data_IF_540070391799
#
_entry.id   IF_540070391799
#
_cell.length_a   1.000
_cell.length_b   1.000
_cell.length_c   1.000
_cell.angle_alpha   90.00
_cell.angle_beta   90.00
_cell.angle_gamma   90.00
#
_symmetry.space_group_name_H-M   'P 1'
#
loop_
_entity.id
_entity.type
_entity.pdbx_description
1 polymer ?
#
# COMPACT_ATOMS: atom_id res chain seq x y z
N UNK A 1 -3.45 -33.60 14.16
CA UNK A 1 -3.57 -32.14 13.99
C UNK A 1 -4.28 -31.49 15.33
N UNK A 2 -4.26 -30.15 15.74
CA UNK A 2 -5.18 -30.05 16.87
C UNK A 2 -6.42 -29.60 16.68
N UNK A 3 -7.30 -30.32 16.69
CA UNK A 3 -8.95 -30.07 16.51
C UNK A 3 -9.78 -28.99 17.61
N UNK A 4 -10.20 -28.46 16.59
CA UNK A 4 -11.32 -27.44 17.80
C UNK A 4 -12.56 -27.81 17.38
N UNK A 5 -13.25 -28.26 18.16
CA UNK A 5 -15.45 -28.56 17.68
C UNK A 5 -16.08 -27.74 17.08
N UNK A 6 -17.27 -28.03 17.25
CA UNK A 6 -18.09 -26.95 16.47
C UNK A 6 -18.47 -25.88 17.63
N UNK A 7 -18.42 -26.35 19.01
CA UNK A 7 -18.71 -25.59 20.01
C UNK A 7 -17.41 -24.62 20.01
N UNK A 8 -16.39 -24.68 19.78
CA UNK A 8 -15.50 -24.03 19.52
C UNK A 8 -14.23 -24.57 21.06
N UNK A 9 -14.47 -25.94 21.28
CA UNK A 9 -13.86 -26.80 22.78
C UNK A 9 -12.45 -27.46 21.97
N UNK A 10 -11.45 -27.05 22.38
CA UNK A 10 -10.24 -28.02 22.27
C UNK A 10 -10.11 -29.45 22.70
N UNK A 11 -10.14 -29.80 20.83
CA UNK A 11 -10.08 -31.40 21.84
C UNK A 11 -9.01 -31.82 21.69
N UNK A 12 -7.77 -30.98 21.88
CA UNK A 12 -5.82 -31.19 21.78
C UNK A 12 -5.55 -32.34 20.57
N UNK A 13 -4.65 -32.90 20.13
CA UNK A 13 -4.21 -33.70 19.12
C UNK A 13 -4.72 -34.96 18.92
N UNK A 14 -5.61 -35.10 17.78
CA UNK A 14 -6.11 -35.99 17.11
C UNK A 14 -6.01 -36.77 15.54
N UNK A 15 -5.87 -37.91 15.37
CA UNK A 15 -5.72 -38.43 13.99
C UNK A 15 -6.79 -37.68 13.33
N UNK A 16 -5.91 -37.29 12.30
CA UNK A 16 -6.88 -36.74 11.14
C UNK A 16 -8.29 -36.97 10.61
N UNK A 17 -8.52 -38.81 10.45
CA UNK A 17 -9.48 -39.65 10.28
C UNK A 17 -10.78 -39.51 11.43
N UNK A 18 -10.08 -39.43 12.93
CA UNK A 18 -11.48 -39.04 14.22
C UNK A 18 -11.62 -37.76 13.76
N UNK A 19 -10.86 -36.69 13.47
CA UNK A 19 -11.04 -35.35 12.84
C UNK A 19 -12.56 -35.43 11.96
N UNK A 20 -12.02 -35.87 11.01
CA UNK A 20 -13.00 -36.09 9.86
C UNK A 20 -14.30 -37.27 10.44
N UNK A 21 -14.32 -38.25 11.25
CA UNK A 21 -15.39 -38.52 11.64
C UNK A 21 -16.28 -37.54 12.24
N UNK A 22 -15.88 -37.24 12.89
CA UNK A 22 -16.57 -36.09 14.35
C UNK A 22 -17.00 -35.03 13.55
N UNK A 23 -16.57 -34.24 12.44
CA UNK A 23 -16.95 -33.44 11.15
C UNK A 23 -18.32 -33.50 10.89
N UNK A 24 -18.02 -35.11 10.26
CA UNK A 24 -19.03 -36.07 9.78
C UNK A 24 -20.37 -36.18 10.47
N UNK A 25 -20.33 -36.61 12.00
CA UNK A 25 -21.12 -36.50 12.92
C UNK A 25 -21.92 -35.70 13.44
N UNK A 26 -21.23 -34.29 12.92
CA UNK A 26 -21.80 -32.55 13.23
C UNK A 26 -22.63 -32.09 11.76
N UNK A 27 -22.32 -32.82 11.08
CA UNK A 27 -22.90 -32.70 9.43
C UNK A 27 -22.39 -31.02 8.99
N UNK A 28 -20.85 -31.15 9.49
CA UNK A 28 -19.80 -29.41 9.41
C UNK A 28 -19.18 -30.07 8.36
N UNK A 29 -18.19 -29.29 8.05
CA UNK A 29 -16.63 -29.25 7.32
C UNK A 29 -15.44 -29.01 8.44
N UNK A 30 -14.58 -30.07 7.54
CA UNK A 30 -13.06 -29.60 8.81
C UNK A 30 -12.41 -28.95 8.10
N UNK A 31 -11.95 -28.01 8.42
CA UNK A 31 -11.46 -26.50 8.08
C UNK A 31 -10.18 -26.22 8.72
N UNK A 32 -8.73 -26.49 7.83
CA UNK A 32 -7.48 -25.78 8.61
C UNK A 32 -7.73 -24.46 8.49
N UNK A 33 -7.45 -23.97 9.46
CA UNK A 33 -7.11 -22.78 9.96
C UNK A 33 -6.10 -22.33 10.36
N UNK A 34 -5.49 -23.01 10.63
CA UNK A 34 -3.80 -22.36 11.08
C UNK A 34 -2.86 -23.37 10.63
N UNK A 35 -2.38 -23.76 9.33
CA UNK A 35 -1.55 -24.77 8.47
C UNK A 35 -0.73 -24.34 9.09
N UNK A 36 0.23 -23.69 9.24
CA UNK A 36 1.68 -23.31 9.83
C UNK A 36 2.23 -23.28 11.59
N UNK A 37 0.99 -23.89 11.44
CA UNK A 37 1.33 -23.91 13.57
C UNK A 37 1.42 -25.00 13.20
N UNK A 38 2.90 -25.76 14.15
CA UNK A 38 2.85 -27.06 14.70
C UNK A 38 2.22 -27.80 16.22
N UNK A 39 1.32 -28.61 16.30
CA UNK A 39 0.86 -29.33 15.07
C UNK A 39 -0.11 -28.09 14.58
N UNK A 40 -0.29 -28.52 13.03
CA UNK A 40 -1.73 -27.56 12.59
C UNK A 40 -3.24 -27.52 13.08
N UNK A 41 -3.85 -26.43 12.60
CA UNK A 41 -4.77 -25.98 13.74
C UNK A 41 -6.01 -26.66 12.62
N UNK A 42 -7.13 -27.42 13.26
CA UNK A 42 -8.33 -27.85 11.82
C UNK A 42 -9.45 -26.86 13.25
N UNK A 43 -10.70 -26.87 12.52
CA UNK A 43 -12.01 -26.33 12.99
C UNK A 43 -12.68 -27.28 12.26
N UNK A 44 -14.06 -27.62 13.37
CA UNK A 44 -15.24 -28.23 12.66
C UNK A 44 -15.81 -26.88 12.30
N UNK A 45 -16.29 -26.45 11.37
CA UNK A 45 -17.21 -25.59 11.11
C UNK A 45 -18.06 -25.58 9.80
N UNK A 46 -19.42 -24.32 9.59
CA UNK A 46 -19.44 -24.32 7.89
C UNK A 46 -18.60 -23.72 7.09
N UNK A 47 -17.43 -24.21 5.99
CA UNK A 47 -16.61 -23.34 5.20
C UNK A 47 -17.25 -22.19 4.67
N UNK A 48 -18.68 -22.49 4.18
CA UNK A 48 -19.06 -20.90 3.40
C UNK A 48 -19.16 -20.30 4.07
N UNK A 49 -19.85 -20.27 5.78
CA UNK A 49 -20.28 -19.21 6.58
C UNK A 49 -18.51 -18.55 6.71
N UNK A 50 -17.90 -19.70 7.24
CA UNK A 50 -16.24 -18.90 7.36
C UNK A 50 -15.69 -18.08 6.48
N UNK A 51 -15.71 -19.04 5.35
CA UNK A 51 -15.14 -18.01 3.64
C UNK A 51 -15.88 -16.36 3.63
N UNK A 52 -17.32 -16.54 3.62
CA UNK A 52 -18.23 -15.45 3.75
C UNK A 52 -17.52 -14.44 4.48
N UNK A 53 -17.32 -14.78 5.73
CA UNK A 53 -17.41 -14.09 7.60
C UNK A 53 -15.27 -13.13 7.34
N UNK A 54 -14.76 -13.72 6.76
CA UNK A 54 -13.57 -13.37 5.99
C UNK A 54 -13.30 -13.00 5.36
N UNK A 55 -14.30 -12.67 4.04
CA UNK A 55 -14.08 -12.17 2.91
C UNK A 55 -14.78 -10.64 3.49
N UNK A 56 -15.32 -10.83 4.54
CA UNK A 56 -16.30 -9.32 5.02
C UNK A 56 -15.32 -8.56 5.64
N UNK A 57 -14.46 -9.52 6.48
CA UNK A 57 -13.51 -8.80 7.76
C UNK A 57 -12.35 -8.36 6.67
N UNK A 58 -12.04 -8.94 5.80
CA UNK A 58 -10.80 -8.30 4.60
C UNK A 58 -11.25 -6.95 4.07
N UNK A 59 -12.74 -6.91 3.30
CA UNK A 59 -13.57 -5.55 2.82
C UNK A 59 -13.54 -4.74 4.00
N UNK A 60 -13.69 -4.84 5.29
CA UNK A 60 -13.97 -4.19 6.13
C UNK A 60 -12.62 -3.41 6.33
N UNK A 61 -11.77 -4.02 6.19
CA UNK A 61 -10.14 -3.80 6.81
C UNK A 61 -9.23 -2.99 6.02
N UNK A 62 -9.77 -3.04 4.23
CA UNK A 62 -9.43 -2.65 2.90
C UNK A 62 -10.36 -0.93 3.28
N UNK A 63 -11.35 -1.15 3.61
CA UNK A 63 -12.35 0.06 3.32
C UNK A 63 -11.91 1.09 4.90
N UNK A 64 -11.18 0.82 5.46
CA UNK A 64 -10.55 1.37 6.78
C UNK A 64 -9.09 1.65 6.40
N UNK A 65 -8.38 1.13 6.02
CA UNK A 65 -7.30 1.94 5.08
C UNK A 65 -7.01 2.96 3.82
N UNK A 66 -6.66 3.78 4.69
CA UNK A 66 -6.74 5.36 4.18
C UNK A 66 -5.75 4.39 2.63
N UNK A 67 -5.91 5.08 1.62
CA UNK A 67 -5.61 5.12 0.42
C UNK A 67 -4.54 6.31 0.61
N UNK A 68 -3.50 6.28 0.52
CA UNK A 68 -2.46 7.77 0.11
C UNK A 68 -2.57 7.53 -1.45
N UNK A 69 -3.06 8.90 -1.57
CA UNK A 69 -3.52 9.02 -3.40
C UNK A 69 -2.13 10.04 -3.80
N UNK A 70 -1.37 9.56 -4.64
CA UNK A 70 -0.18 10.02 -4.94
C UNK A 70 -0.83 10.68 -6.48
N UNK A 71 -0.47 11.90 -6.46
CA UNK A 71 -0.50 13.29 -7.51
C UNK A 71 0.45 13.64 -7.96
N UNK A 72 0.77 13.11 -9.35
CA UNK A 72 1.75 14.04 -10.24
C UNK A 72 1.99 15.13 -10.86
N UNK A 73 2.98 15.72 -10.95
CA UNK A 73 2.66 17.22 -11.27
C UNK A 73 3.92 16.80 -12.45
N UNK A 74 4.10 17.38 -13.88
CA UNK A 74 4.18 16.91 -15.07
C UNK A 74 5.34 18.31 -15.25
N UNK A 75 6.07 18.18 -15.13
CA UNK A 75 7.30 19.79 -15.81
C UNK A 75 8.37 19.24 -16.78
N UNK A 76 8.61 20.50 -17.78
CA UNK A 76 9.94 20.15 -18.52
C UNK A 76 10.91 20.73 -17.93
N UNK A 77 12.88 20.81 -18.58
CA UNK A 77 13.59 21.32 -18.27
C UNK A 77 13.61 23.21 -18.56
N UNK A 78 12.68 23.49 -20.23
CA UNK A 78 12.05 24.86 -20.41
C UNK A 78 10.90 25.30 -19.12
N UNK A 79 10.14 24.77 -18.32
CA UNK A 79 9.20 25.66 -17.68
C UNK A 79 9.85 26.60 -17.12
N UNK A 80 8.76 27.63 -17.71
CA UNK A 80 9.09 29.09 -16.68
C UNK A 80 8.41 29.16 -15.17
N UNK A 81 9.08 30.40 -14.92
CA UNK A 81 8.98 30.20 -13.28
C UNK A 81 7.63 30.28 -13.35
N UNK A 82 6.69 31.20 -14.04
CA UNK A 82 5.11 31.26 -13.65
C UNK A 82 4.79 29.72 -13.53
N UNK A 83 5.06 29.23 -14.93
CA UNK A 83 4.24 28.02 -14.93
C UNK A 83 4.80 27.04 -13.96
N UNK A 84 6.04 26.65 -13.09
CA UNK A 84 6.95 26.32 -12.48
C UNK A 84 5.37 26.61 -10.51
N UNK A 85 5.51 27.37 -10.52
CA UNK A 85 4.63 28.22 -9.40
C UNK A 85 3.50 27.88 -9.33
N UNK A 86 2.81 27.68 -10.57
CA UNK A 86 1.77 27.06 -10.41
C UNK A 86 1.70 25.26 -10.30
N UNK A 87 2.66 24.82 -10.42
CA UNK A 87 2.76 23.15 -10.10
C UNK A 87 3.07 23.58 -8.88
N UNK A 88 3.86 24.32 -8.23
CA UNK A 88 4.20 24.41 -6.65
C UNK A 88 2.79 24.30 -5.81
N UNK A 89 2.58 25.79 -6.31
CA UNK A 89 0.60 25.79 -5.62
C UNK A 89 -0.08 24.60 -5.69
N UNK A 90 -0.26 23.90 -6.84
CA UNK A 90 -1.27 22.43 -6.67
C UNK A 90 -0.06 21.69 -5.68
N UNK A 91 0.89 21.64 -6.06
CA UNK A 91 1.84 20.79 -4.36
C UNK A 91 1.57 20.88 -3.23
N UNK A 92 1.56 22.43 -3.47
CA UNK A 92 1.27 22.18 -2.04
C UNK A 92 0.02 22.19 -1.34
N UNK A 93 -1.26 22.53 -1.87
CA UNK A 93 -2.65 22.30 -2.13
C UNK A 93 -2.93 20.27 -1.36
N UNK A 94 -2.55 20.16 -2.53
CA UNK A 94 -2.28 18.33 -2.20
C UNK A 94 -1.88 18.00 -1.21
N UNK A 95 -0.79 18.12 -0.87
CA UNK A 95 0.23 18.27 0.35
C UNK A 95 -0.49 18.09 1.52
N UNK A 96 -1.36 19.51 1.58
CA UNK A 96 -1.92 19.89 2.92
C UNK A 96 -3.46 19.37 2.86
N UNK A 97 -3.34 18.58 2.26
CA UNK A 97 -4.82 17.52 1.81
C UNK A 97 -4.13 16.02 1.88
N UNK A 98 -2.94 15.96 2.84
CA UNK A 98 -2.29 14.45 2.97
C UNK A 98 -1.90 13.85 1.87
N UNK A 99 -2.44 14.26 0.60
CA UNK A 99 -1.70 13.55 -0.87
C UNK A 99 0.12 13.41 -0.48
N UNK A 100 0.53 12.31 -1.40
CA UNK A 100 2.00 12.17 -2.09
C UNK A 100 1.86 13.14 -2.88
N UNK A 101 2.47 13.74 -3.11
CA UNK A 101 2.95 14.62 -4.62
C UNK A 101 4.48 14.05 -5.65
N UNK A 102 4.06 13.85 -6.75
CA UNK A 102 5.37 13.40 -7.89
C UNK A 102 5.45 14.41 -8.50
N UNK A 103 6.47 15.10 -8.37
CA UNK A 103 6.85 15.99 -9.66
C UNK A 103 8.14 15.13 -10.29
N UNK A 104 7.68 15.33 -11.54
CA UNK A 104 8.52 14.53 -13.16
C UNK A 104 8.90 15.57 -13.44
N UNK A 105 9.98 15.51 -14.27
CA UNK A 105 10.31 16.25 -15.40
C UNK A 105 10.82 15.59 -16.60
N UNK A 106 10.36 15.69 -17.78
CA UNK A 106 10.35 15.10 -19.01
C UNK A 106 11.49 15.85 -19.98
N UNK A 107 12.44 14.83 -19.92
CA UNK A 107 13.66 15.74 -21.04
C UNK A 107 13.09 15.15 -22.50
N UNK A 108 13.60 16.31 -23.28
CA UNK A 108 13.75 16.25 -24.89
C UNK A 108 14.55 15.34 -25.48
N UNK A 109 15.05 14.69 -26.00
CA UNK A 109 15.98 14.32 -27.24
C UNK A 109 17.44 15.10 -26.43
N UNK A 110 18.40 15.99 -26.63
CA UNK A 110 19.12 16.73 -26.35
C UNK A 110 19.41 17.17 -25.23
N UNK A 111 17.97 17.58 -24.53
CA UNK A 111 18.17 18.11 -22.72
C UNK A 111 18.61 17.04 -22.13
N UNK A 112 18.57 15.65 -21.94
CA UNK A 112 18.88 14.20 -21.23
C UNK A 112 20.36 14.67 -21.29
N UNK A 113 21.04 15.04 -21.85
CA UNK A 113 22.46 15.50 -21.79
C UNK A 113 23.18 16.69 -20.63
N UNK A 114 22.08 17.09 -19.69
CA UNK A 114 21.97 17.88 -18.68
C UNK A 114 20.94 17.87 -17.81
N UNK A 115 21.09 16.78 -17.65
CA UNK A 115 20.22 16.24 -16.18
C UNK A 115 20.25 17.26 -14.68
N UNK A 116 21.20 18.07 -14.41
CA UNK A 116 21.74 18.79 -13.13
C UNK A 116 20.24 20.24 -13.54
N UNK A 117 19.73 20.13 -14.58
CA UNK A 117 18.71 21.11 -14.63
C UNK A 117 17.77 20.72 -13.97
N UNK A 118 16.85 19.55 -14.66
CA UNK A 118 15.86 18.75 -13.83
C UNK A 118 16.44 18.53 -12.08
N UNK A 119 17.42 18.05 -11.97
CA UNK A 119 17.86 18.43 -10.52
C UNK A 119 17.61 19.38 -9.68
N UNK A 120 17.97 20.27 -10.06
CA UNK A 120 17.99 21.63 -9.58
C UNK A 120 16.75 22.30 -9.50
N UNK A 121 15.96 21.89 -10.32
CA UNK A 121 14.72 22.81 -10.29
C UNK A 121 13.77 21.36 -9.40
N UNK A 122 13.96 20.37 -9.11
CA UNK A 122 13.28 19.63 -8.54
C UNK A 122 13.96 19.73 -6.86
N UNK A 123 15.08 19.75 -6.95
CA UNK A 123 15.35 20.81 -5.77
C UNK A 123 15.01 21.94 -5.03
N UNK A 124 15.24 22.75 -6.17
CA UNK A 124 14.32 24.11 -5.25
C UNK A 124 12.71 23.85 -4.82
N UNK A 125 11.76 23.14 -6.09
CA UNK A 125 10.70 22.83 -5.46
C UNK A 125 10.99 22.33 -3.92
N UNK A 126 11.54 21.09 -3.46
CA UNK A 126 11.35 20.74 -2.61
C UNK A 126 12.06 21.55 -1.25
N UNK A 127 12.77 22.35 -1.46
CA UNK A 127 13.24 23.70 -0.62
C UNK A 127 12.38 24.56 -0.74
N UNK A 128 11.19 24.58 -1.17
CA UNK A 128 10.56 25.34 -1.19
C UNK A 128 9.00 24.93 -0.30
N UNK A 129 8.91 23.74 -0.48
CA UNK A 129 7.63 22.99 0.34
C UNK A 129 8.15 22.35 1.33
N UNK A 130 9.49 22.70 1.79
CA UNK A 130 10.18 21.89 2.69
C UNK A 130 9.50 22.55 4.25
N UNK A 131 8.75 23.19 4.47
CA UNK A 131 7.49 23.60 5.66
C UNK A 131 6.62 22.98 5.84
N UNK A 132 6.16 22.14 4.35
CA UNK A 132 5.02 21.00 4.88
C UNK A 132 5.37 19.68 4.65
N UNK A 133 6.31 19.24 3.75
CA UNK A 133 6.60 18.05 3.28
C UNK A 133 8.17 17.09 3.51
N UNK A 134 8.07 16.13 3.68
CA UNK A 134 9.43 16.12 3.88
C UNK A 134 9.38 14.91 2.07
N UNK A 135 10.96 15.13 1.53
CA UNK A 135 11.66 14.52 0.67
C UNK A 135 11.46 13.00 1.12
N UNK A 136 10.51 11.68 0.24
CA UNK A 136 10.45 10.71 0.24
C UNK A 136 11.08 9.87 -0.49
N UNK A 137 11.37 10.75 -1.94
CA UNK A 137 12.57 9.83 -2.94
C UNK A 137 13.60 10.82 -3.69
N UNK A 138 14.44 10.81 -3.77
CA UNK A 138 15.28 11.94 -4.67
C UNK A 138 15.05 12.06 -5.60
N UNK A 139 15.37 12.65 -6.21
CA UNK A 139 15.62 13.19 -7.52
C UNK A 139 16.39 11.99 -8.35
N UNK A 140 15.76 11.13 -9.31
CA UNK A 140 16.17 9.85 -9.93
C UNK A 140 15.65 10.00 -11.29
N UNK A 141 16.89 9.77 -11.95
CA UNK A 141 16.76 9.73 -13.67
C UNK A 141 16.70 8.44 -14.08
N UNK A 142 15.60 8.24 -14.65
CA UNK A 142 15.08 6.80 -15.15
C UNK A 142 14.52 7.03 -16.75
N UNK A 143 15.35 7.02 -17.69
CA UNK A 143 15.62 6.71 -19.05
C UNK A 143 15.49 8.82 -19.25
N UNK A 144 13.88 8.69 -19.92
CA UNK A 144 13.76 10.05 -20.59
C UNK A 144 13.07 11.01 -19.19
N UNK A 145 13.02 10.96 -17.94
CA UNK A 145 12.09 11.34 -16.67
C UNK A 145 13.04 11.14 -15.88
N UNK A 146 12.80 12.65 -15.02
CA UNK A 146 13.07 12.39 -13.63
C UNK A 146 12.37 12.80 -12.52
N UNK A 147 12.55 11.68 -11.70
CA UNK A 147 11.06 12.07 -10.80
C UNK A 147 11.31 12.05 -9.42
N UNK A 148 11.08 12.95 -8.23
CA UNK A 148 10.83 13.31 -6.72
C UNK A 148 9.72 12.80 -6.47
N UNK A 149 9.55 12.30 -4.98
CA UNK A 149 8.76 12.33 -4.00
C UNK A 149 8.45 12.92 -3.09
N UNK A 150 7.61 13.91 -2.87
CA UNK A 150 7.03 14.62 -1.78
C UNK A 150 5.94 13.78 -0.65
N UNK A 151 6.24 13.66 0.09
CA UNK A 151 5.04 13.51 1.60
C UNK A 151 4.93 14.34 2.48
N UNK A 152 3.34 14.25 2.99
CA UNK A 152 3.25 15.58 3.84
C UNK A 152 3.94 15.30 5.00
N UNK A 153 4.21 16.42 5.90
CA UNK A 153 5.45 16.04 7.44
C UNK A 153 4.37 15.47 7.71
N UNK A 154 4.73 14.62 8.85
CA UNK A 154 3.79 13.66 9.93
C UNK A 154 3.24 12.51 8.83
N UNK A 155 3.24 12.29 7.97
CA UNK A 155 2.72 11.05 6.87
C UNK A 155 3.75 9.75 6.98
N UNK A 156 3.22 8.90 8.06
CA UNK A 156 4.10 8.02 8.03
C UNK A 156 3.73 6.73 7.34
#
# INVERSE_FOLDING_TARGET
MRLIDAEGTNRGVVPIEEARDLAQEAELDLVEVAPNAKPPVCRIMDYGKFTYEQTRKEREARKRQKKVEIKTIRLTPRTDDFHRGIGVKKGRKWLEEGKKVKFMVRFRAREITYPEIGQDMLQGIADELSDIAVMEQKPNLEGWRMTMMLSPEGST
#
